data_IF_806201661010
#
_entry.id   IF_806201661010
#
_cell.length_a   1.000
_cell.length_b   1.000
_cell.length_c   1.000
_cell.angle_alpha   90.00
_cell.angle_beta   90.00
_cell.angle_gamma   90.00
#
_symmetry.space_group_name_H-M   'P 1'
#
loop_
_entity.id
_entity.type
_entity.pdbx_description
1 polymer ?
#
# COMPACT_ATOMS: atom_id res chain seq x y z
N UNK A 1 -14.14 12.98 8.46
CA UNK A 1 -14.99 13.23 9.58
C UNK A 1 -16.54 13.11 9.90
N UNK A 2 -16.50 12.39 10.95
CA UNK A 2 -17.96 11.99 11.17
C UNK A 2 -19.25 13.37 11.08
N UNK A 3 -20.07 13.09 10.14
CA UNK A 3 -21.36 13.85 10.75
C UNK A 3 -22.52 13.84 11.51
N UNK A 4 -22.04 14.50 12.38
CA UNK A 4 -23.60 13.80 13.32
C UNK A 4 -23.17 12.51 14.38
N UNK A 5 -22.25 12.36 14.34
CA UNK A 5 -21.95 11.20 14.69
C UNK A 5 -22.22 9.43 13.50
N UNK A 6 -22.44 9.96 12.56
CA UNK A 6 -22.77 9.05 11.33
C UNK A 6 -21.91 9.38 10.32
N UNK A 7 -21.71 8.25 10.02
CA UNK A 7 -20.81 7.61 8.75
C UNK A 7 -21.03 8.75 7.03
N UNK A 8 -20.33 9.56 7.01
CA UNK A 8 -21.01 10.97 5.63
C UNK A 8 -21.53 9.84 4.41
N UNK A 9 -21.05 8.76 4.03
CA UNK A 9 -21.07 8.04 2.98
C UNK A 9 -22.25 7.02 3.16
N UNK A 10 -22.75 6.47 4.38
CA UNK A 10 -23.65 5.08 4.52
C UNK A 10 -24.99 5.89 5.63
N UNK A 11 -25.22 6.55 6.45
CA UNK A 11 -25.61 7.54 6.73
C UNK A 11 -25.57 6.71 8.72
N UNK A 12 -24.97 5.50 8.38
CA UNK A 12 -24.96 5.01 10.17
C UNK A 12 -24.43 5.08 11.04
N UNK A 13 -24.87 5.22 12.42
CA UNK A 13 -24.09 5.66 13.57
C UNK A 13 -22.55 4.50 13.22
N UNK A 14 -21.67 5.27 13.89
CA UNK A 14 -20.75 4.66 14.25
C UNK A 14 -19.92 4.66 16.01
N UNK A 15 -19.59 3.72 16.28
CA UNK A 15 -19.36 3.27 17.32
C UNK A 15 -17.95 3.08 17.60
N UNK A 16 -17.49 4.00 18.93
CA UNK A 16 -15.95 3.53 18.87
C UNK A 16 -15.57 2.23 19.11
N UNK A 17 -14.64 1.71 17.89
CA UNK A 17 -14.27 -0.08 18.79
C UNK A 17 -12.44 0.59 18.68
N UNK A 18 -12.58 -0.99 19.58
CA UNK A 18 -11.11 -1.15 20.47
C UNK A 18 -10.67 -2.18 19.84
N UNK A 19 -9.26 -2.50 18.92
CA UNK A 19 -8.41 -3.67 19.04
C UNK A 19 -7.07 -3.79 19.04
N UNK A 20 -6.80 -4.76 19.67
CA UNK A 20 -5.48 -4.94 19.49
C UNK A 20 -4.54 -5.38 18.45
N UNK A 21 -3.60 -4.73 18.35
CA UNK A 21 -3.09 -5.00 16.87
C UNK A 21 -1.08 -4.90 16.87
N UNK A 22 -0.57 -5.55 16.03
CA UNK A 22 0.56 -5.09 15.62
C UNK A 22 0.91 -3.76 15.03
N UNK A 23 2.39 -3.11 15.29
CA UNK A 23 2.59 -1.89 14.36
C UNK A 23 4.06 -2.13 13.88
N UNK A 24 4.15 -2.08 12.96
CA UNK A 24 5.39 -1.70 12.08
C UNK A 24 5.72 0.22 12.30
N UNK A 25 6.71 0.06 12.79
CA UNK A 25 7.16 1.32 13.08
C UNK A 25 7.60 2.33 11.76
N UNK A 26 6.93 2.38 10.82
CA UNK A 26 7.01 3.60 9.75
C UNK A 26 7.71 4.53 10.30
N UNK A 27 7.42 5.30 11.24
CA UNK A 27 7.80 6.50 11.52
C UNK A 27 9.64 7.00 11.27
N UNK A 28 9.98 5.36 12.21
CA UNK A 28 11.49 5.52 11.36
C UNK A 28 12.04 5.12 10.67
N UNK A 29 10.89 4.81 9.22
CA UNK A 29 11.90 5.21 7.99
C UNK A 29 11.22 6.25 7.08
N UNK A 30 11.08 7.52 7.93
CA UNK A 30 10.29 9.05 7.09
C UNK A 30 11.15 9.51 6.28
N UNK A 31 12.95 9.87 6.97
CA UNK A 31 14.02 10.38 6.42
C UNK A 31 14.22 9.51 5.61
N UNK A 32 14.85 8.17 6.03
CA UNK A 32 15.15 7.20 4.56
C UNK A 32 14.07 7.45 3.18
N UNK A 33 12.66 7.00 3.29
CA UNK A 33 11.89 7.44 2.34
C UNK A 33 11.79 8.80 1.74
N UNK A 34 11.85 10.06 2.52
CA UNK A 34 12.05 10.91 2.15
C UNK A 34 12.78 11.37 1.40
N UNK A 35 14.39 11.03 1.80
CA UNK A 35 15.40 11.07 0.91
C UNK A 35 15.14 10.20 -0.65
N UNK A 36 15.13 8.86 -0.67
CA UNK A 36 14.66 8.19 -1.67
C UNK A 36 13.39 9.07 -2.79
N UNK A 37 12.36 9.32 -2.39
CA UNK A 37 11.63 10.49 -3.25
C UNK A 37 11.86 11.40 -3.69
N UNK A 38 12.50 12.73 -2.56
CA UNK A 38 13.50 13.44 -3.61
C UNK A 38 14.52 13.89 -3.82
N UNK A 39 15.51 12.53 -4.12
CA UNK A 39 16.56 12.87 -4.51
C UNK A 39 16.79 11.54 -5.56
N UNK A 40 15.78 11.00 -5.87
CA UNK A 40 15.86 9.98 -6.97
C UNK A 40 14.62 9.88 -7.84
N UNK A 41 14.89 9.43 -9.02
CA UNK A 41 13.74 8.98 -10.02
C UNK A 41 12.44 7.90 -9.43
N UNK A 42 12.95 7.83 -8.05
CA UNK A 42 12.04 6.22 -7.88
C UNK A 42 10.29 6.75 -7.69
N UNK A 43 9.94 7.65 -8.00
CA UNK A 43 8.20 7.55 -8.05
C UNK A 43 8.12 8.94 -9.05
N UNK A 44 7.27 8.39 -9.86
CA UNK A 44 7.14 9.35 -11.19
C UNK A 44 5.68 9.40 -10.82
N UNK A 45 5.05 10.40 -11.84
CA UNK A 45 5.43 11.62 -12.30
C UNK A 45 5.81 12.45 -10.97
N UNK A 46 6.61 13.11 -11.54
CA UNK A 46 6.93 14.07 -9.95
C UNK A 46 6.03 15.17 -9.04
N UNK A 47 4.96 15.39 -9.85
CA UNK A 47 3.88 15.86 -9.42
C UNK A 47 3.57 14.61 -7.78
N UNK A 48 3.76 13.43 -7.95
CA UNK A 48 3.00 12.48 -6.63
C UNK A 48 4.55 13.05 -5.46
N UNK A 49 5.45 12.91 -5.92
CA UNK A 49 6.53 12.72 -5.21
C UNK A 49 6.16 14.19 -3.99
N UNK A 50 5.68 15.42 -4.59
CA UNK A 50 5.27 16.67 -4.00
C UNK A 50 3.99 16.13 -2.86
N UNK A 51 2.92 15.70 -3.82
CA UNK A 51 1.90 15.00 -2.98
C UNK A 51 2.49 14.29 -1.83
N UNK A 52 3.05 12.89 -1.93
CA UNK A 52 3.45 12.53 -0.58
C UNK A 52 4.67 13.30 0.00
N UNK A 53 5.37 13.51 0.00
CA UNK A 53 6.11 14.61 0.88
C UNK A 53 5.42 15.39 1.81
N UNK A 54 4.31 16.39 1.09
CA UNK A 54 3.62 17.30 1.77
C UNK A 54 2.55 16.48 2.59
N UNK A 55 1.97 15.81 1.87
CA UNK A 55 0.82 15.41 2.84
C UNK A 55 0.96 14.19 4.09
N UNK A 56 2.06 13.58 3.37
CA UNK A 56 2.22 11.96 4.93
C UNK A 56 3.40 12.18 5.10
N UNK A 57 4.54 12.77 4.68
CA UNK A 57 5.43 12.49 5.40
C UNK A 57 6.22 13.55 6.43
N UNK A 58 6.18 15.52 5.29
CA UNK A 58 6.44 16.14 6.52
C UNK A 58 5.74 16.41 7.58
N UNK A 59 4.84 16.23 7.79
CA UNK A 59 3.23 15.94 8.14
C UNK A 59 4.22 15.34 9.72
N UNK A 60 4.16 14.16 9.60
CA UNK A 60 5.16 13.07 10.52
C UNK A 60 4.26 11.93 9.80
N UNK A 61 5.14 10.91 9.68
CA UNK A 61 4.76 9.16 9.22
C UNK A 61 3.88 8.56 10.62
N UNK A 62 2.57 8.11 11.03
CA UNK A 62 2.40 7.49 11.83
C UNK A 62 2.71 5.90 11.33
N UNK A 63 2.95 5.07 12.84
CA UNK A 63 3.03 3.82 12.55
C UNK A 63 2.01 3.31 11.88
N UNK A 64 1.84 2.04 11.24
CA UNK A 64 1.32 1.24 10.84
C UNK A 64 0.99 -0.37 10.96
N UNK A 65 -0.48 -0.64 11.50
CA UNK A 65 -1.35 -0.95 11.91
C UNK A 65 -1.24 -2.47 10.73
N UNK A 66 -0.56 -3.65 11.25
CA UNK A 66 -0.30 -4.56 10.24
C UNK A 66 -0.72 -5.90 10.92
N UNK A 67 -1.31 -6.18 11.90
CA UNK A 67 -2.54 -7.11 12.09
C UNK A 67 -4.15 -6.64 12.41
N UNK A 68 -4.62 -7.98 12.72
CA UNK A 68 -6.12 -7.52 12.66
C UNK A 68 -6.27 -9.07 13.96
N UNK A 69 -7.56 -8.61 14.83
CA UNK A 69 -7.91 -9.87 15.74
C UNK A 69 -9.46 -9.94 15.18
N UNK A 70 -10.25 -8.56 15.03
CA UNK A 70 -12.03 -8.50 14.41
C UNK A 70 -12.37 -9.60 14.14
N UNK A 71 -11.44 -10.55 13.34
CA UNK A 71 -11.94 -11.61 12.07
C UNK A 71 -10.80 -12.31 11.97
N UNK A 72 -11.37 -14.06 12.27
CA UNK A 72 -10.37 -14.82 12.16
C UNK A 72 -9.81 -15.39 10.42
N UNK A 73 -10.33 -14.91 9.65
CA UNK A 73 -10.33 -14.70 7.93
C UNK A 73 -9.49 -14.08 7.54
N UNK A 74 -8.22 -14.93 7.19
CA UNK A 74 -6.60 -14.39 6.76
C UNK A 74 -5.47 -15.32 7.01
N UNK A 75 -4.57 -14.62 6.33
CA UNK A 75 -2.96 -15.62 7.49
C UNK A 75 -3.00 -15.18 8.72
N UNK A 76 -2.63 -16.03 9.32
CA UNK A 76 -2.53 -16.36 11.08
C UNK A 76 -1.24 -15.68 10.68
N UNK A 77 -0.78 -14.86 12.22
CA UNK A 77 0.35 -14.44 12.58
C UNK A 77 1.33 -15.63 13.42
N UNK A 78 1.82 -16.20 12.63
CA UNK A 78 2.65 -17.51 13.39
C UNK A 78 2.77 -17.42 14.77
N UNK A 79 3.34 -15.85 15.14
CA UNK A 79 4.04 -16.30 17.28
C UNK A 79 2.74 -16.07 17.56
N UNK A 80 1.54 -15.34 17.07
CA UNK A 80 0.10 -15.06 17.74
C UNK A 80 -1.01 -15.24 16.62
N UNK A 81 -1.60 -16.56 17.05
CA UNK A 81 -2.61 -16.94 16.34
C UNK A 81 -4.02 -16.12 16.07
N UNK A 82 -3.93 -15.71 17.54
CA UNK A 82 -5.00 -14.58 17.58
C UNK A 82 -5.36 -13.24 16.90
N UNK A 83 -4.07 -13.62 16.20
CA UNK A 83 -3.81 -11.92 15.11
C UNK A 83 -3.69 -12.80 13.61
N UNK A 84 -4.67 -12.20 12.95
CA UNK A 84 -4.32 -12.07 11.42
C UNK A 84 -3.63 -11.06 10.91
N UNK A 85 -2.74 -11.10 9.30
CA UNK A 85 -1.76 -9.94 8.91
C UNK A 85 -2.76 -9.52 8.35
N UNK A 86 -2.53 -8.10 8.09
CA UNK A 86 -3.15 -6.93 7.52
C UNK A 86 -3.45 -6.77 6.29
N UNK A 87 -4.16 -6.78 5.58
CA UNK A 87 -4.53 -6.83 3.85
C UNK A 87 -3.35 -6.06 3.13
N UNK A 88 -2.97 -4.88 3.72
CA UNK A 88 -1.60 -4.26 2.72
C UNK A 88 -0.14 -4.99 3.05
N UNK A 89 0.18 -5.71 4.02
CA UNK A 89 1.16 -6.47 3.85
C UNK A 89 1.35 -7.66 3.22
N UNK A 90 -0.09 -8.45 3.20
CA UNK A 90 -0.21 -9.06 2.37
C UNK A 90 -0.36 -8.86 0.72
N UNK A 91 -0.87 -8.13 0.32
CA UNK A 91 -0.72 -7.48 -0.97
C UNK A 91 0.37 -6.56 -1.22
N UNK A 92 1.36 -6.30 -0.57
CA UNK A 92 2.50 -5.88 -0.86
C UNK A 92 3.40 -6.89 -1.29
N UNK A 93 3.30 -7.52 -0.10
CA UNK A 93 4.50 -9.01 -0.33
C UNK A 93 4.35 -9.93 -1.28
N UNK A 94 3.01 -9.62 -1.52
CA UNK A 94 2.41 -10.32 -3.17
C UNK A 94 3.42 -10.50 -4.08
N UNK A 95 4.23 -9.39 -4.46
CA UNK A 95 5.04 -9.43 -5.24
C UNK A 95 6.32 -9.73 -5.49
N UNK A 96 6.83 -10.45 -4.33
CA UNK A 96 7.88 -10.63 -3.79
C UNK A 96 7.76 -12.92 -3.88
N UNK A 97 6.35 -12.77 -3.28
CA UNK A 97 6.19 -14.13 -2.68
C UNK A 97 5.40 -15.05 -4.05
N UNK A 98 4.65 -14.10 -4.92
CA UNK A 98 4.77 -14.82 -6.59
C UNK A 98 5.70 -14.95 -7.34
N UNK A 99 6.87 -14.51 -6.72
CA UNK A 99 8.26 -15.02 -7.57
C UNK A 99 8.97 -16.27 -7.14
N UNK A 100 8.52 -16.38 -5.62
CA UNK A 100 8.95 -17.57 -4.70
C UNK A 100 10.16 -16.95 -3.93
N UNK A 101 10.05 -15.73 -3.53
CA UNK A 101 11.02 -15.65 -2.11
C UNK A 101 10.57 -16.34 -1.24
N UNK A 102 11.99 -16.88 -0.37
CA UNK A 102 12.10 -17.92 0.55
C UNK A 102 10.79 -19.16 -0.08
N UNK A 103 10.93 -19.18 -1.20
CA UNK A 103 9.90 -20.55 -1.70
C UNK A 103 10.33 -21.59 -2.44
N UNK A 104 11.01 -22.72 -2.34
CA UNK A 104 11.90 -23.60 -2.76
C UNK A 104 10.73 -24.41 -4.11
N UNK A 105 9.64 -23.83 -4.14
CA UNK A 105 9.08 -24.31 -5.55
C UNK A 105 8.92 -23.27 -6.41
N UNK A 106 9.91 -22.18 -6.10
CA UNK A 106 9.56 -21.09 -7.22
C UNK A 106 10.70 -20.48 -7.32
N UNK A 107 11.53 -20.23 -8.57
CA UNK A 107 13.04 -19.76 -8.31
C UNK A 107 12.51 -18.34 -9.20
N UNK A 108 11.91 -17.47 -9.79
CA UNK A 108 11.90 -16.44 -10.60
C UNK A 108 12.23 -15.38 -9.83
N UNK A 109 12.26 -15.23 -8.25
CA UNK A 109 12.80 -14.32 -7.79
C UNK A 109 14.14 -13.49 -8.23
N UNK A 110 15.23 -14.48 -8.02
CA UNK A 110 16.54 -13.82 -8.43
C UNK A 110 16.90 -13.01 -9.83
N UNK A 111 15.40 -13.77 -10.74
CA UNK A 111 15.72 -12.88 -12.48
C UNK A 111 14.84 -11.93 -12.09
N UNK A 112 13.79 -11.80 -11.59
CA UNK A 112 12.87 -10.56 -11.78
C UNK A 112 12.56 -9.33 -10.65
N UNK A 113 13.44 -9.67 -9.82
CA UNK A 113 13.62 -8.84 -8.34
C UNK A 113 14.73 -8.64 -8.53
N UNK A 114 14.94 -7.08 -8.19
CA UNK A 114 13.46 -6.04 -7.77
C UNK A 114 13.07 -5.66 -9.30
N UNK A 115 12.16 -5.54 -9.00
CA UNK A 115 10.89 -4.67 -10.16
C UNK A 115 11.57 -3.69 -10.90
N UNK A 116 11.61 -3.61 -12.20
CA UNK A 116 11.75 -1.99 -12.74
C UNK A 116 10.65 -1.23 -12.49
N UNK A 117 9.48 -1.62 -12.84
CA UNK A 117 8.54 -0.70 -12.29
C UNK A 117 7.11 -1.38 -11.54
N UNK A 118 6.99 -0.34 -10.07
CA UNK A 118 5.17 -1.17 -10.14
C UNK A 118 4.46 0.24 -11.18
N UNK A 119 3.73 -0.29 -11.52
CA UNK A 119 3.02 0.55 -12.47
C UNK A 119 1.42 0.62 -11.72
N UNK A 120 1.28 1.76 -10.82
CA UNK A 120 -0.10 1.90 -10.21
C UNK A 120 -0.90 2.87 -10.55
N UNK A 121 -2.69 3.24 -10.11
CA UNK A 121 -3.66 3.93 -9.94
C UNK A 121 -3.04 4.72 -8.49
N UNK A 122 -3.18 6.47 -9.20
CA UNK A 122 -3.03 7.42 -7.97
C UNK A 122 -3.54 7.04 -6.65
N UNK A 123 -4.55 5.71 -6.54
CA UNK A 123 -4.90 5.82 -5.03
C UNK A 123 -3.98 4.86 -3.90
N UNK A 124 -3.54 4.16 -4.79
CA UNK A 124 -2.44 2.97 -3.82
C UNK A 124 -1.06 3.57 -3.98
N UNK A 125 -0.44 4.72 -4.83
CA UNK A 125 0.59 5.39 -4.68
C UNK A 125 1.18 5.21 -3.27
N UNK A 126 0.57 5.72 -2.43
CA UNK A 126 1.18 6.52 -1.06
C UNK A 126 1.27 4.52 -0.43
N UNK A 127 1.07 3.41 -0.65
CA UNK A 127 1.07 2.05 -0.32
C UNK A 127 2.56 1.93 -1.12
N UNK A 128 3.03 1.99 -2.44
CA UNK A 128 3.73 1.43 -3.43
C UNK A 128 5.27 2.72 -3.03
N UNK A 129 4.64 3.81 -2.57
CA UNK A 129 6.34 4.44 -2.41
C UNK A 129 6.35 5.18 -1.15
N UNK A 130 5.58 4.47 -0.26
CA UNK A 130 6.38 5.12 1.05
C UNK A 130 5.80 3.59 2.24
N UNK A 131 5.20 2.96 2.35
CA UNK A 131 4.93 2.00 3.18
C UNK A 131 5.78 0.61 2.21
N UNK A 132 5.94 0.42 1.25
CA UNK A 132 6.62 -0.92 0.52
C UNK A 132 7.55 -0.96 0.58
N UNK A 133 8.47 0.51 0.15
CA UNK A 133 10.07 0.89 -0.06
C UNK A 133 10.40 0.65 1.97
N UNK A 134 9.40 1.48 2.64
CA UNK A 134 9.97 1.25 4.23
C UNK A 134 9.89 -0.34 4.71
N UNK A 135 9.08 -1.35 4.68
CA UNK A 135 9.22 -2.91 4.72
C UNK A 135 10.18 -3.55 4.21
N UNK A 136 10.67 -3.29 2.89
CA UNK A 136 11.64 -3.76 2.12
C UNK A 136 13.20 -3.20 3.16
N UNK A 137 13.18 -2.06 2.98
CA UNK A 137 14.46 -1.36 4.00
C UNK A 137 14.27 -2.37 5.05
N UNK A 138 13.35 -2.16 5.92
CA UNK A 138 13.00 -3.12 7.07
C UNK A 138 13.96 -4.08 7.35
N UNK A 139 13.67 -5.13 5.91
CA UNK A 139 14.40 -6.41 5.70
C UNK A 139 15.53 -6.39 5.25
N UNK A 140 16.54 -5.29 4.62
CA UNK A 140 16.97 -5.64 3.88
C UNK A 140 17.54 -5.82 2.07
N UNK A 141 15.99 -5.58 2.10
CA UNK A 141 15.93 -5.90 0.58
C UNK A 141 16.07 -4.87 -0.29
N UNK A 142 16.41 -5.43 -1.26
CA UNK A 142 16.17 -4.62 -2.84
C UNK A 142 15.22 -3.78 -2.84
N UNK A 143 15.25 -2.09 -3.12
CA UNK A 143 13.79 -1.99 -3.60
C UNK A 143 13.08 -1.98 -5.29
N UNK A 144 12.07 -2.22 -5.74
CA UNK A 144 12.15 -1.28 -7.13
C UNK A 144 12.51 -0.44 -7.42
N UNK A 145 12.74 -0.37 -8.63
CA UNK A 145 13.73 0.46 -9.65
C UNK A 145 12.58 2.15 -9.75
N UNK A 146 11.59 1.55 -9.83
CA UNK A 146 10.52 3.11 -9.83
C UNK A 146 9.30 2.58 -9.70
N UNK A 147 8.29 3.09 -9.10
CA UNK A 147 6.97 3.52 -8.74
C UNK A 147 6.24 4.91 -9.89
N UNK A 148 5.18 4.04 -10.61
CA UNK A 148 4.96 5.00 -11.57
C UNK A 148 3.34 4.98 -11.18
N UNK A 149 2.70 6.23 -10.72
CA UNK A 149 1.63 6.67 -10.05
C UNK A 149 0.94 7.47 -11.49
N UNK A 150 -0.34 6.88 -12.09
CA UNK A 150 -1.00 7.03 -13.15
C UNK A 150 -2.43 7.50 -12.64
N UNK A 151 -3.04 8.77 -13.30
CA UNK A 151 -4.47 9.46 -13.47
C UNK A 151 -5.43 8.71 -12.85
N UNK A 152 -6.52 8.26 -12.92
CA UNK A 152 -7.95 7.74 -12.60
C UNK A 152 -8.21 8.35 -14.67
N UNK A 153 -8.48 6.44 -14.89
CA UNK A 153 -8.98 6.24 -16.24
C UNK A 153 -10.53 6.87 -16.21
N UNK A 154 -10.82 7.72 -16.86
CA UNK A 154 -11.99 8.77 -16.74
C UNK A 154 -12.83 8.01 -18.81
N UNK A 155 -14.30 7.88 -18.42
CA UNK A 155 -15.00 7.88 -19.21
C UNK A 155 -16.67 8.64 -18.71
N UNK A 156 -16.83 9.48 -20.38
CA UNK A 156 -18.15 10.53 -20.30
C UNK A 156 -18.11 11.43 -18.93
N UNK A 157 -16.79 11.94 -18.61
CA UNK A 157 -16.60 12.84 -17.64
C UNK A 157 -16.26 12.79 -15.93
N UNK A 158 -16.35 10.99 -16.07
CA UNK A 158 -16.53 11.03 -14.50
C UNK A 158 -15.05 9.46 -14.56
N UNK A 159 -14.96 8.80 -12.82
CA UNK A 159 -14.29 7.93 -13.04
C UNK A 159 -14.80 6.76 -13.34
N UNK A 160 -13.85 6.22 -14.01
CA UNK A 160 -14.45 4.92 -14.53
C UNK A 160 -14.28 3.63 -13.55
N UNK A 161 -15.52 3.14 -13.52
CA UNK A 161 -15.85 2.10 -12.06
C UNK A 161 -16.80 0.88 -13.19
N UNK A 162 -16.73 -0.52 -12.15
CA UNK A 162 -18.02 -1.34 -12.34
C UNK A 162 -19.02 -1.50 -11.49
N UNK A 163 -18.76 -0.56 -10.88
CA UNK A 163 -19.88 0.19 -10.02
C UNK A 163 -21.00 0.66 -10.44
N UNK A 164 -20.60 1.68 -10.99
CA UNK A 164 -21.47 2.89 -12.26
C UNK A 164 -21.68 2.22 -13.78
N UNK A 165 -21.49 1.20 -13.97
CA UNK A 165 -21.41 -0.01 -15.24
C UNK A 165 -20.28 1.19 -16.67
N UNK A 166 -19.89 2.41 -16.35
CA UNK A 166 -19.18 2.93 -17.32
C UNK A 166 -17.65 2.46 -17.51
N UNK A 167 -17.68 0.96 -18.09
CA UNK A 167 -16.43 0.49 -18.07
C UNK A 167 -16.05 -0.19 -19.71
N UNK A 168 -15.10 0.20 -20.09
CA UNK A 168 -14.44 -0.16 -21.38
C UNK A 168 -14.04 -1.81 -20.88
N UNK A 169 -14.67 -2.22 -21.75
CA UNK A 169 -14.14 -3.89 -22.19
C UNK A 169 -12.85 -3.82 -23.04
N UNK A 170 -11.51 -4.17 -22.48
CA UNK A 170 -10.53 -4.65 -22.76
C UNK A 170 -10.28 -5.53 -24.10
N UNK A 171 -11.46 -6.35 -24.37
CA UNK A 171 -11.80 -7.45 -25.50
C UNK A 171 -12.44 -6.89 -26.66
N UNK A 172 -12.78 -5.54 -26.60
CA UNK A 172 -13.40 -5.05 -28.01
C UNK A 172 -12.84 -4.25 -28.53
#
# INVERSE_FOLDING_TARGET
QLKDGKCPDCGREVQPAEEEAYFFRLSKYAQPVRDLLMNTDYLQPRSRVNEMVRNFIDPGLEDLCVSRTSFSWGIPVDFDPGHVVYVWVDALFNYTTALGFENDAHHDYDRYWPADVHFVGKEIVRFHSIVWPAMLMSMGMPLPKKVFGHGWLLLDGGKMSKSKGNVVDPYL
#
